data_IF_607320467689
#
_entry.id   IF_607320467689
#
_cell.length_a   1.000
_cell.length_b   1.000
_cell.length_c   1.000
_cell.angle_alpha   90.00
_cell.angle_beta   90.00
_cell.angle_gamma   90.00
#
_symmetry.space_group_name_H-M   'P 1'
#
loop_
_entity.id
_entity.type
_entity.pdbx_description
1 polymer ?
#
# COMPACT_ATOMS: atom_id res chain seq x y z
N UNK A 1 7.50 9.30 1.03
CA UNK A 1 6.55 8.15 0.06
C UNK A 1 5.30 8.20 1.74
N UNK A 2 4.11 7.61 0.93
CA UNK A 2 2.98 7.59 2.38
C UNK A 2 2.31 5.94 1.71
N UNK A 3 2.51 5.22 2.97
CA UNK A 3 2.11 4.00 2.64
C UNK A 3 0.31 3.86 3.77
N UNK A 4 -0.33 2.85 3.01
CA UNK A 4 -2.12 2.78 3.30
C UNK A 4 -2.09 2.07 3.90
N UNK A 5 -2.62 1.30 4.70
CA UNK A 5 -3.11 0.49 5.17
C UNK A 5 -4.36 0.26 5.96
N UNK A 6 -5.13 -0.77 6.12
CA UNK A 6 -6.16 -0.67 6.90
C UNK A 6 -6.53 -1.46 8.12
N UNK A 7 -6.49 -1.51 9.64
CA UNK A 7 -6.89 -2.97 10.13
C UNK A 7 -8.48 -3.01 10.50
N UNK A 8 -8.93 -4.20 11.32
CA UNK A 8 -10.45 -3.72 11.67
C UNK A 8 -10.85 -3.72 13.37
N UNK A 9 -9.36 -3.56 14.35
CA UNK A 9 -10.24 -2.89 15.43
C UNK A 9 -8.94 -1.94 15.69
N UNK A 10 -9.41 -0.65 16.60
CA UNK A 10 -8.42 -0.08 16.70
C UNK A 10 -7.08 -0.06 17.29
N UNK A 11 -5.99 0.48 16.70
CA UNK A 11 -4.65 0.15 16.96
C UNK A 11 -4.29 1.12 16.94
N UNK A 12 -2.97 2.01 18.06
CA UNK A 12 -1.72 2.51 17.49
C UNK A 12 -1.13 2.14 16.10
N UNK A 13 -0.62 2.44 14.71
CA UNK A 13 -0.49 1.77 14.00
C UNK A 13 1.46 2.77 13.49
N UNK A 14 2.18 2.12 13.05
CA UNK A 14 3.53 2.92 12.37
C UNK A 14 3.69 2.28 11.41
N UNK A 15 4.93 3.01 10.50
CA UNK A 15 5.45 2.43 9.36
C UNK A 15 6.86 2.43 9.61
N UNK A 16 7.72 1.30 9.56
CA UNK A 16 8.93 0.81 9.66
C UNK A 16 9.39 0.73 8.81
N UNK A 17 10.99 1.65 8.40
CA UNK A 17 11.41 1.41 7.39
C UNK A 17 12.88 1.47 7.21
N UNK A 18 13.94 1.11 6.23
CA UNK A 18 15.17 1.39 6.34
C UNK A 18 15.85 0.86 4.36
N UNK A 19 16.99 1.09 4.57
CA UNK A 19 17.97 0.91 3.51
C UNK A 19 17.69 -0.72 3.85
N UNK A 20 17.93 -1.51 2.63
CA UNK A 20 18.16 -3.06 2.61
C UNK A 20 19.56 -2.95 3.39
N UNK A 21 19.56 -4.02 4.28
CA UNK A 21 20.94 -4.64 5.67
C UNK A 21 21.13 -3.13 6.34
N UNK A 22 20.62 -2.54 6.59
CA UNK A 22 20.87 -1.32 7.28
C UNK A 22 20.33 -1.47 8.82
N UNK A 23 21.67 -1.35 9.60
CA UNK A 23 20.91 -1.42 11.21
C UNK A 23 19.86 -0.72 11.91
N UNK A 24 19.76 0.32 10.70
CA UNK A 24 19.29 1.55 11.43
C UNK A 24 17.86 1.94 10.82
N UNK A 25 17.00 1.69 11.65
CA UNK A 25 15.47 1.27 11.55
C UNK A 25 15.18 2.79 10.98
N UNK A 26 13.91 3.53 10.65
CA UNK A 26 13.13 4.42 10.72
C UNK A 26 11.89 4.13 10.93
N UNK A 27 11.02 4.89 12.18
CA UNK A 27 10.04 4.32 12.61
C UNK A 27 8.71 6.05 12.09
N UNK A 28 7.97 5.43 11.76
CA UNK A 28 6.92 6.98 11.94
C UNK A 28 5.91 6.56 12.32
N UNK A 29 5.19 7.42 12.91
CA UNK A 29 3.47 6.83 13.03
C UNK A 29 2.75 6.99 12.58
N UNK A 30 1.75 6.26 12.43
CA UNK A 30 0.69 6.69 11.13
C UNK A 30 -0.45 7.54 12.04
N UNK A 31 -1.36 8.34 11.08
CA UNK A 31 -2.64 8.96 11.01
C UNK A 31 -3.42 8.06 11.15
N UNK A 32 -4.82 7.95 11.75
CA UNK A 32 -5.89 7.11 11.54
C UNK A 32 -7.25 7.94 11.31
N UNK A 33 -8.01 7.38 10.27
CA UNK A 33 -9.13 7.90 9.91
C UNK A 33 -10.39 6.29 9.56
N UNK A 34 -11.43 6.83 10.37
CA UNK A 34 -12.27 5.79 10.41
C UNK A 34 -13.32 5.55 9.16
N UNK A 35 -13.38 4.86 8.99
CA UNK A 35 -14.51 4.67 7.52
C UNK A 35 -15.50 3.65 8.04
N UNK A 36 -16.65 3.66 8.28
CA UNK A 36 -18.13 2.67 8.41
C UNK A 36 -18.66 2.72 7.48
N UNK A 37 -18.44 1.33 7.16
CA UNK A 37 -19.27 0.77 5.87
C UNK A 37 -20.85 0.79 5.94
N UNK A 38 -21.45 0.86 4.72
CA UNK A 38 -23.15 1.64 4.51
C UNK A 38 -23.79 -0.33 4.68
N UNK A 39 -23.16 -1.10 4.81
CA UNK A 39 -24.17 -2.70 5.33
C UNK A 39 -24.75 -2.86 6.40
N UNK A 40 -25.38 -3.43 6.68
CA UNK A 40 -26.06 -3.45 8.17
C UNK A 40 -25.16 -3.82 9.52
N UNK A 41 -24.05 -4.33 9.20
CA UNK A 41 -23.07 -4.73 9.96
C UNK A 41 -22.58 -3.55 11.12
N UNK A 42 -22.44 -1.98 9.82
CA UNK A 42 -21.70 -0.69 10.23
C UNK A 42 -20.61 -1.18 10.55
N UNK A 43 -19.45 -1.86 9.75
CA UNK A 43 -18.12 -2.51 10.14
C UNK A 43 -17.47 -1.27 10.28
N UNK A 44 -16.14 -1.06 11.39
CA UNK A 44 -15.86 -0.38 11.38
C UNK A 44 -13.99 -0.58 10.70
N UNK A 45 -13.89 0.05 10.19
CA UNK A 45 -12.47 0.17 9.50
C UNK A 45 -11.70 1.21 9.87
N UNK A 46 -10.36 0.99 10.19
CA UNK A 46 -9.34 1.71 10.45
C UNK A 46 -8.46 2.38 9.40
N UNK A 47 -8.47 3.01 8.33
CA UNK A 47 -7.56 3.46 7.78
C UNK A 47 -6.06 4.35 8.40
N UNK A 48 -4.88 3.48 8.31
CA UNK A 48 -4.30 3.77 8.75
C UNK A 48 -3.13 4.86 7.30
N UNK A 49 -2.26 5.94 7.82
CA UNK A 49 -1.28 6.49 6.91
C UNK A 49 -0.39 7.02 7.69
N UNK A 50 0.75 6.59 6.86
CA UNK A 50 2.40 6.87 7.37
C UNK A 50 2.88 7.85 6.43
N UNK A 51 3.42 8.72 6.93
CA UNK A 51 4.14 9.61 5.90
C UNK A 51 5.93 9.72 6.44
N UNK A 52 6.62 8.64 5.02
CA UNK A 52 7.91 8.15 4.95
C UNK A 52 8.70 9.64 4.50
N UNK A 53 9.73 9.67 5.58
CA UNK A 53 10.33 11.34 4.83
C UNK A 53 11.78 10.96 5.22
N UNK A 54 12.54 12.50 4.58
CA UNK A 54 14.10 11.93 4.44
C UNK A 54 14.60 10.94 3.75
N UNK A 55 13.51 10.38 2.99
CA UNK A 55 14.04 9.20 1.98
C UNK A 55 15.30 9.95 0.93
N UNK A 56 16.35 9.01 0.59
CA UNK A 56 17.78 8.96 -0.25
C UNK A 56 16.79 8.99 -1.89
N UNK A 57 16.82 9.90 -2.61
CA UNK A 57 16.50 9.09 -3.92
C UNK A 57 17.46 8.71 -4.61
N UNK A 58 16.02 7.59 -5.26
CA UNK A 58 16.81 6.28 -6.45
C UNK A 58 17.12 4.80 -5.29
N UNK A 59 16.74 5.02 -3.73
CA UNK A 59 17.22 4.36 -3.02
C UNK A 59 15.75 3.10 -3.18
N UNK A 60 16.41 2.10 -2.90
CA UNK A 60 15.25 1.34 -2.62
C UNK A 60 15.11 0.54 -1.06
N UNK A 61 14.07 0.78 -0.38
CA UNK A 61 13.62 1.11 0.92
C UNK A 61 12.45 -0.31 1.25
N UNK A 62 13.23 -0.61 2.17
CA UNK A 62 12.09 -2.11 3.14
C UNK A 62 11.34 -1.81 4.02
N UNK A 63 10.00 -1.54 3.93
CA UNK A 63 9.13 -1.47 5.19
C UNK A 63 8.28 -2.57 5.71
N UNK A 64 7.87 -2.20 6.69
CA UNK A 64 6.88 -3.49 7.26
C UNK A 64 5.49 -1.93 8.09
N UNK A 65 4.26 -2.15 8.11
CA UNK A 65 3.34 -1.33 8.62
C UNK A 65 3.05 -2.38 9.91
N UNK A 66 2.34 -1.67 11.18
CA UNK A 66 1.38 -2.36 11.76
C UNK A 66 1.65 -2.04 13.53
N UNK A 67 2.10 -2.79 14.53
CA UNK A 67 2.37 -2.39 15.66
C UNK A 67 2.43 -3.79 16.75
N UNK A 68 2.78 -3.45 17.77
CA UNK A 68 3.32 -4.73 18.58
C UNK A 68 2.54 -5.55 19.22
N UNK A 69 0.97 -5.05 19.01
CA UNK A 69 -0.66 -5.22 19.84
C UNK A 69 -1.02 -5.96 18.32
N UNK A 70 -0.96 -5.47 17.23
CA UNK A 70 -2.08 -5.83 16.03
C UNK A 70 -1.27 -6.99 15.39
N UNK A 71 0.30 -6.80 15.40
CA UNK A 71 0.99 -7.48 14.59
C UNK A 71 1.97 -6.42 13.36
N UNK A 72 2.82 -6.94 13.22
CA UNK A 72 3.50 -6.48 12.15
C UNK A 72 2.89 -7.29 10.34
N UNK A 73 2.71 -6.73 9.39
CA UNK A 73 2.86 -6.91 7.84
C UNK A 73 3.98 -7.65 7.78
N UNK A 74 4.24 -7.95 6.72
CA UNK A 74 4.76 -8.86 5.74
C UNK A 74 6.11 -7.96 5.36
N UNK A 75 7.57 -7.79 4.93
CA UNK A 75 7.99 -7.17 4.38
C UNK A 75 8.06 -6.40 2.74
N UNK A 76 7.57 -5.32 2.83
CA UNK A 76 7.49 -4.99 1.52
C UNK A 76 8.57 -3.87 1.06
N UNK A 77 8.48 -3.32 -0.42
CA UNK A 77 10.14 -2.49 -0.88
C UNK A 77 9.30 -1.98 -1.85
N UNK A 78 9.84 -0.54 -1.91
CA UNK A 78 9.66 0.65 -3.05
C UNK A 78 11.01 1.39 -3.25
N UNK A 79 11.16 1.76 -4.05
CA UNK A 79 12.11 3.02 -4.77
C UNK A 79 11.77 4.06 -4.28
N UNK A 80 12.47 4.62 -3.74
CA UNK A 80 12.38 6.53 -3.27
C UNK A 80 12.52 7.12 -4.88
N UNK A 81 11.68 8.14 -5.61
CA UNK A 81 11.50 8.58 -6.22
C UNK A 81 13.01 9.90 -6.97
N UNK A 82 13.63 9.23 -7.79
CA UNK A 82 14.84 9.70 -8.36
C UNK A 82 14.69 11.48 -8.19
N UNK A 83 15.70 11.94 -8.08
CA UNK A 83 15.38 13.25 -8.03
C UNK A 83 16.53 14.31 -9.24
N UNK A 84 16.06 15.26 -9.05
CA UNK A 84 16.89 15.98 -10.54
C UNK A 84 16.28 16.01 -11.65
N UNK A 85 16.83 17.43 -13.01
CA UNK A 85 15.96 17.71 -13.83
C UNK A 85 15.98 16.37 -15.33
N UNK A 86 17.09 15.73 -15.28
CA UNK A 86 16.95 14.17 -16.18
C UNK A 86 16.23 13.34 -15.74
N UNK A 87 15.73 12.79 -14.73
CA UNK A 87 15.19 11.96 -14.42
C UNK A 87 13.49 12.06 -15.33
N UNK A 88 13.07 10.86 -16.15
CA UNK A 88 12.05 10.83 -16.65
C UNK A 88 11.45 9.40 -16.10
N UNK A 89 10.12 9.61 -15.93
CA UNK A 89 9.22 8.39 -15.15
C UNK A 89 8.98 7.49 -15.96
N UNK A 90 9.10 6.23 -16.14
CA UNK A 90 8.58 4.88 -16.78
C UNK A 90 6.91 5.06 -15.63
N UNK A 91 5.57 5.19 -16.59
CA UNK A 91 4.48 5.12 -15.68
C UNK A 91 3.54 4.00 -16.31
N UNK A 92 2.60 3.29 -15.78
CA UNK A 92 2.25 2.53 -16.34
C UNK A 92 0.70 3.36 -15.80
N UNK A 93 -0.14 2.94 -17.32
CA UNK A 93 -1.53 3.70 -17.31
C UNK A 93 -2.51 2.98 -17.60
N UNK A 94 -3.76 2.66 -16.24
CA UNK A 94 -4.71 1.62 -16.45
C UNK A 94 -5.91 2.15 -16.25
N UNK A 95 -7.02 1.38 -16.73
CA UNK A 95 -8.64 1.61 -15.85
C UNK A 95 -9.22 0.46 -15.70
N UNK A 96 -10.47 0.50 -14.94
CA UNK A 96 -10.65 -0.86 -14.93
C UNK A 96 -10.24 -2.09 -14.17
N UNK A 97 -10.29 -1.76 -12.59
CA UNK A 97 -9.39 -3.00 -12.00
C UNK A 97 -9.81 -5.09 -12.36
N UNK A 98 -11.39 -5.03 -12.97
CA UNK A 98 -12.24 -5.96 -12.90
C UNK A 98 -11.53 -7.11 -12.09
N UNK A 99 -12.37 -7.26 -10.96
CA UNK A 99 -12.26 -8.41 -9.88
C UNK A 99 -12.36 -9.22 -10.39
N UNK A 100 -13.10 -9.60 -11.43
CA UNK A 100 -13.16 -11.02 -12.56
C UNK A 100 -12.47 -10.91 -13.63
N UNK A 101 -10.93 -12.07 -13.81
CA UNK A 101 -10.56 -11.55 -14.89
C UNK A 101 -10.11 -10.48 -15.05
N UNK A 102 -9.13 -10.06 -13.76
CA UNK A 102 -7.88 -9.01 -14.21
C UNK A 102 -6.45 -9.77 -14.29
N UNK A 103 -6.50 -9.42 -15.72
CA UNK A 103 -5.04 -9.83 -16.29
C UNK A 103 -4.11 -9.00 -16.41
N UNK A 104 -4.21 -7.42 -16.11
CA UNK A 104 -3.25 -6.26 -15.70
C UNK A 104 -2.66 -6.60 -14.78
N UNK A 105 -3.19 -7.20 -13.32
CA UNK A 105 -2.35 -6.79 -12.09
C UNK A 105 -1.85 -7.69 -12.04
N UNK A 106 -1.35 -8.59 -12.66
CA UNK A 106 -0.20 -9.42 -12.25
C UNK A 106 0.69 -8.88 -12.79
N UNK A 107 0.81 -8.82 -14.17
CA UNK A 107 1.81 -8.02 -15.05
C UNK A 107 2.15 -6.88 -14.72
N UNK A 108 1.78 -5.76 -13.95
CA UNK A 108 1.90 -4.39 -13.31
C UNK A 108 2.75 -4.94 -11.94
N UNK A 109 2.36 -5.93 -11.20
CA UNK A 109 2.99 -6.53 -10.09
C UNK A 109 4.44 -7.01 -10.49
N UNK A 110 4.67 -7.92 -11.86
CA UNK A 110 5.88 -8.45 -12.18
C UNK A 110 6.71 -6.58 -12.56
N UNK A 111 6.20 -6.06 -13.54
CA UNK A 111 6.95 -5.19 -14.02
C UNK A 111 7.57 -4.06 -12.46
N UNK A 112 6.46 -3.62 -12.05
CA UNK A 112 6.79 -2.93 -10.58
C UNK A 112 8.02 -3.89 -9.85
N UNK A 113 7.91 -4.94 -9.39
CA UNK A 113 8.86 -5.96 -9.11
C UNK A 113 10.43 -5.67 -9.68
N UNK A 114 10.55 -5.94 -11.01
CA UNK A 114 11.26 -5.68 -11.73
C UNK A 114 11.87 -4.25 -12.54
N UNK A 115 11.00 -3.10 -11.85
CA UNK A 115 11.54 -1.68 -11.35
C UNK A 115 11.46 -1.21 -12.86
N UNK A 116 10.79 -1.99 -14.11
CA UNK A 116 10.55 -1.77 -15.14
C UNK A 116 9.50 -0.12 -15.09
N UNK A 117 9.09 0.14 -14.34
CA UNK A 117 7.65 1.27 -14.16
C UNK A 117 8.00 1.71 -12.71
N UNK A 118 8.13 3.06 -13.01
CA UNK A 118 8.24 3.92 -11.42
C UNK A 118 6.94 4.17 -10.98
N UNK A 119 5.95 4.22 -11.61
CA UNK A 119 4.53 4.29 -10.99
C UNK A 119 3.42 4.13 -11.72
N UNK A 120 2.59 3.58 -11.22
CA UNK A 120 0.84 3.14 -11.30
C UNK A 120 0.11 4.20 -11.26
N UNK A 121 -0.93 4.30 -12.55
CA UNK A 121 -1.87 5.62 -12.16
C UNK A 121 -3.09 4.55 -12.78
N UNK A 122 -3.89 4.08 -12.27
CA UNK A 122 -5.38 3.59 -12.16
C UNK A 122 -6.68 4.99 -12.08
N UNK A 123 -6.82 5.21 -13.67
CA UNK A 123 -7.74 6.08 -14.10
C UNK A 123 -9.07 5.94 -13.76
N UNK A 124 -9.92 5.24 -13.27
CA UNK A 124 -11.05 5.19 -12.96
C UNK A 124 -11.89 3.90 -13.08
N UNK A 125 -12.87 3.71 -12.26
CA UNK A 125 -13.43 1.94 -11.85
C UNK A 125 -12.44 1.09 -11.51
N UNK A 126 -11.87 1.40 -9.90
CA UNK A 126 -11.43 0.56 -8.88
C UNK A 126 -11.89 -0.83 -8.42
N UNK A 127 -13.10 -0.66 -8.30
CA UNK A 127 -14.26 -1.79 -7.82
C UNK A 127 -15.55 -1.40 -8.92
N UNK A 128 -15.51 -1.88 -9.82
CA UNK A 128 -17.11 -2.73 -9.53
C UNK A 128 -17.73 -3.11 -8.39
N UNK A 129 -19.02 -1.97 -7.92
CA UNK A 129 -20.00 -2.43 -6.87
C UNK A 129 -19.19 -3.61 -5.92
N UNK A 130 -18.36 -3.07 -4.98
CA UNK A 130 -18.05 -4.52 -4.03
C UNK A 130 -19.09 -5.19 -3.25
N UNK A 131 -20.46 -4.92 -3.23
CA UNK A 131 -21.28 -5.10 -2.94
C UNK A 131 -21.70 -6.78 -3.13
N UNK A 132 -20.91 -7.32 -4.04
CA UNK A 132 -21.57 -8.39 -4.71
C UNK A 132 -21.08 -10.03 -4.07
N UNK A 133 -19.38 -9.75 -3.45
CA UNK A 133 -19.06 -10.44 -3.03
C UNK A 133 -18.83 -11.08 -1.14
N UNK A 134 -19.54 -9.85 -0.42
CA UNK A 134 -19.43 -9.58 1.10
C UNK A 134 -20.27 -11.27 1.40
N UNK A 135 -20.23 -12.17 0.99
CA UNK A 135 -20.87 -13.18 1.73
C UNK A 135 -19.81 -15.03 1.69
N UNK A 136 -18.48 -14.33 1.63
CA UNK A 136 -17.30 -14.84 1.76
C UNK A 136 -16.26 -14.37 3.02
N UNK A 137 -16.68 -13.91 4.29
CA UNK A 137 -15.60 -13.90 5.62
C UNK A 137 -15.71 -15.17 5.83
N UNK A 138 -14.40 -15.66 5.82
CA UNK A 138 -13.49 -17.15 6.26
C UNK A 138 -12.29 -17.11 5.79
N UNK A 139 -11.56 -16.59 6.17
CA UNK A 139 -10.29 -16.67 6.55
C UNK A 139 -9.07 -16.30 5.48
N UNK A 140 -8.31 -15.03 5.50
CA UNK A 140 -7.07 -14.98 5.11
C UNK A 140 -6.47 -14.07 6.26
N UNK A 141 -5.40 -14.74 6.74
CA UNK A 141 -4.30 -13.90 7.66
C UNK A 141 -3.54 -13.14 6.71
#
# INVERSE_FOLDING_TARGET
>A
MVVTWTTFQETPGAAEYSLPMSPQKMTVPSTVTIFIDGGDEHRKYYIHRAHMTHLKPSQVYEYRVGDENGGWSPLFSFRATPSGPNWSPVVAIYGDLGNVNGRSIGRLQTEAQYGTIDAVFHIGDFAYNLDDVSKLTKHII
#
